data_IF_570221281646
#
_entry.id   IF_570221281646
#
_cell.length_a   1.000
_cell.length_b   1.000
_cell.length_c   1.000
_cell.angle_alpha   90.00
_cell.angle_beta   90.00
_cell.angle_gamma   90.00
#
_symmetry.space_group_name_H-M   'P 1'
#
loop_
_entity.id
_entity.type
_entity.pdbx_description
1 polymer ?
#
# COMPACT_ATOMS: atom_id res chain seq x y z
N UNK A 1 -13.13 14.53 16.13
CA UNK A 1 -13.89 13.69 15.56
C UNK A 1 -13.52 12.25 15.51
N UNK A 2 -14.23 11.03 15.77
CA UNK A 2 -14.24 9.63 16.41
C UNK A 2 -13.97 8.53 15.28
N UNK A 3 -13.07 7.76 14.63
CA UNK A 3 -13.40 6.54 13.65
C UNK A 3 -13.25 5.70 13.78
N UNK A 4 -14.01 4.52 13.62
CA UNK A 4 -14.11 3.46 13.82
C UNK A 4 -13.47 3.01 12.56
N UNK A 5 -12.01 2.54 12.92
CA UNK A 5 -11.40 1.29 11.56
C UNK A 5 -11.42 0.03 11.67
N UNK A 6 -12.22 -0.38 10.53
CA UNK A 6 -12.98 -1.59 10.59
C UNK A 6 -11.51 -2.30 9.56
N UNK A 7 -10.68 -3.16 9.92
CA UNK A 7 -9.71 -3.61 9.20
C UNK A 7 -9.81 -5.18 9.48
N UNK A 8 -8.64 -5.74 8.46
CA UNK A 8 -8.82 -7.51 9.47
C UNK A 8 -7.58 -7.54 10.23
N UNK A 9 -7.97 -8.40 10.99
CA UNK A 9 -7.06 -8.65 12.13
C UNK A 9 -6.10 -10.03 11.80
N UNK A 10 -5.15 -9.89 11.53
CA UNK A 10 -4.58 -11.25 11.13
C UNK A 10 -2.97 -11.26 12.18
N UNK A 11 -2.70 -13.00 12.71
CA UNK A 11 -1.62 -12.53 13.41
C UNK A 11 -1.43 -12.32 14.54
N UNK A 12 -2.57 -11.22 15.26
CA UNK A 12 -2.08 -9.88 16.39
C UNK A 12 -1.62 -8.82 16.23
N UNK A 13 -1.82 -8.27 14.49
CA UNK A 13 -2.01 -7.19 14.14
C UNK A 13 -2.95 -7.14 12.93
N UNK A 14 -2.82 -5.44 12.24
CA UNK A 14 -3.22 -4.78 11.43
C UNK A 14 -2.22 -4.98 10.41
N UNK A 15 -2.61 -4.68 8.96
CA UNK A 15 -1.56 -4.57 8.28
C UNK A 15 -0.62 -3.01 8.24
N UNK A 16 0.43 -2.99 8.03
CA UNK A 16 0.98 -1.80 8.59
C UNK A 16 0.59 -0.92 7.66
N UNK A 17 0.55 -0.53 6.63
CA UNK A 17 0.08 0.37 5.77
C UNK A 17 -1.34 0.93 6.50
N UNK A 18 -2.45 0.35 6.93
CA UNK A 18 -3.57 0.70 7.75
C UNK A 18 -3.21 1.29 9.06
N UNK A 19 -2.36 0.59 9.81
CA UNK A 19 -2.02 1.45 11.14
C UNK A 19 -1.20 2.67 10.85
N UNK A 20 -0.08 2.77 10.11
CA UNK A 20 0.33 4.29 9.95
C UNK A 20 -0.66 5.18 9.34
N UNK A 21 -1.20 4.59 8.76
CA UNK A 21 -2.70 5.78 8.25
C UNK A 21 -3.09 5.69 9.72
N UNK A 22 -4.03 5.15 10.35
CA UNK A 22 -4.77 5.63 11.83
C UNK A 22 -3.99 6.00 12.83
N UNK A 23 -2.42 5.96 12.54
CA UNK A 23 -1.71 6.62 13.00
C UNK A 23 -1.47 8.18 12.69
N UNK A 24 -1.58 8.18 11.94
CA UNK A 24 -1.30 9.67 11.14
C UNK A 24 -2.61 10.45 11.15
N UNK A 25 -3.82 9.72 10.88
CA UNK A 25 -5.21 10.43 11.66
C UNK A 25 -5.50 10.98 12.82
N UNK A 26 -4.33 10.45 13.69
CA UNK A 26 -4.52 10.36 14.98
C UNK A 26 -3.84 11.63 15.27
N UNK A 27 -2.54 11.56 14.92
CA UNK A 27 -1.86 12.48 14.42
C UNK A 27 -2.13 14.24 14.04
N UNK A 28 -3.27 13.85 13.52
CA UNK A 28 -4.27 14.88 12.92
C UNK A 28 -5.22 15.29 13.46
N UNK A 29 -5.21 14.71 14.82
CA UNK A 29 -6.73 14.87 15.94
C UNK A 29 -7.65 14.37 15.96
N UNK A 30 -7.32 12.88 14.98
CA UNK A 30 -8.49 12.23 14.89
C UNK A 30 -8.80 11.41 16.46
N UNK A 31 -9.68 10.92 16.77
CA UNK A 31 -9.73 9.97 17.79
C UNK A 31 -10.03 8.59 17.12
N UNK A 32 -9.29 7.46 17.16
CA UNK A 32 -9.37 6.70 16.21
C UNK A 32 -9.50 5.17 17.30
N UNK A 33 -10.79 4.47 16.97
CA UNK A 33 -11.40 3.34 17.29
C UNK A 33 -11.14 2.07 16.83
N UNK A 34 -10.40 0.90 16.89
CA UNK A 34 -9.51 -0.11 16.09
C UNK A 34 -10.88 -0.91 16.03
N UNK A 35 -11.41 -1.87 15.29
CA UNK A 35 -12.00 -3.42 14.98
C UNK A 35 -11.65 -4.34 13.89
N UNK A 36 -10.79 -5.46 14.82
CA UNK A 36 -10.62 -6.31 13.79
C UNK A 36 -11.31 -7.50 13.42
N UNK A 37 -11.45 -7.61 12.08
CA UNK A 37 -12.20 -8.61 11.79
C UNK A 37 -11.18 -9.92 11.85
N UNK A 38 -11.83 -10.87 12.22
CA UNK A 38 -11.11 -12.09 12.86
C UNK A 38 -11.58 -12.95 11.67
N UNK A 39 -11.00 -14.21 11.73
CA UNK A 39 -11.57 -15.58 11.14
C UNK A 39 -11.18 -15.71 9.51
N UNK A 40 -11.29 -17.24 9.30
CA UNK A 40 -11.14 -17.19 7.75
C UNK A 40 -12.72 -17.40 7.10
N UNK A 41 -12.08 -16.67 5.66
CA UNK A 41 -13.35 -16.67 4.39
C UNK A 41 -14.84 -16.36 5.02
N UNK A 42 -15.88 -16.26 4.22
CA UNK A 42 -17.19 -15.47 4.38
C UNK A 42 -17.50 -15.81 6.34
N UNK A 43 -17.60 -16.93 7.04
CA UNK A 43 -18.02 -17.40 8.27
C UNK A 43 -17.22 -16.62 9.09
N UNK A 44 -16.02 -16.09 9.13
CA UNK A 44 -15.71 -14.87 9.57
C UNK A 44 -16.06 -14.02 10.01
N UNK A 45 -16.78 -13.04 8.59
CA UNK A 45 -17.13 -11.96 8.30
C UNK A 45 -18.63 -11.88 9.26
N UNK A 46 -19.16 -13.04 8.96
CA UNK A 46 -20.51 -13.26 9.25
C UNK A 46 -20.60 -13.25 10.95
N UNK A 47 -19.71 -13.82 11.69
CA UNK A 47 -19.53 -14.00 13.46
C UNK A 47 -18.84 -12.73 13.59
N UNK A 48 -18.31 -11.71 12.99
CA UNK A 48 -18.01 -10.50 13.30
C UNK A 48 -18.90 -9.27 13.39
N UNK A 49 -19.97 -9.69 12.84
CA UNK A 49 -21.26 -8.55 12.18
C UNK A 49 -21.85 -8.39 13.49
N UNK A 50 -22.42 -9.47 14.51
CA UNK A 50 -23.05 -8.92 15.94
C UNK A 50 -21.93 -8.09 16.63
N UNK A 51 -20.92 -8.61 16.62
CA UNK A 51 -19.62 -7.32 17.46
C UNK A 51 -19.62 -6.32 16.55
N UNK A 52 -19.75 -6.39 15.34
CA UNK A 52 -19.13 -4.91 15.19
C UNK A 52 -20.47 -3.89 15.58
N UNK A 53 -21.80 -4.55 15.72
CA UNK A 53 -22.83 -4.02 16.10
C UNK A 53 -23.33 -3.18 17.65
N UNK A 54 -22.24 -4.39 18.31
CA UNK A 54 -21.86 -3.85 19.85
C UNK A 54 -20.64 -2.78 19.98
N UNK A 55 -19.74 -3.18 18.86
CA UNK A 55 -18.46 -1.88 18.89
C UNK A 55 -19.33 -0.35 18.64
N UNK A 56 -20.50 -0.42 17.51
CA UNK A 56 -20.66 1.09 16.84
C UNK A 56 -21.58 1.69 18.26
N UNK A 57 -22.46 0.39 18.75
CA UNK A 57 -23.03 1.28 19.95
C UNK A 57 -22.41 1.78 21.48
N UNK A 58 -21.50 0.99 21.13
CA UNK A 58 -20.57 1.38 22.32
C UNK A 58 -19.40 2.35 21.63
N UNK A 59 -19.07 2.88 20.58
CA UNK A 59 -18.08 3.58 20.61
C UNK A 59 -18.66 5.14 19.98
N UNK A 60 -20.01 4.97 19.03
CA UNK A 60 -20.59 6.25 18.89
C UNK A 60 -19.59 6.59 17.89
N UNK A 61 -19.18 6.24 16.75
CA UNK A 61 -18.09 6.86 15.99
C UNK A 61 -18.81 7.75 15.11
N UNK A 62 -18.43 9.09 14.88
CA UNK A 62 -18.83 10.33 13.59
C UNK A 62 -18.58 8.81 12.39
N UNK A 63 -18.01 8.91 12.07
CA UNK A 63 -17.71 7.50 10.66
C UNK A 63 -16.74 6.63 10.39
N UNK A 64 -17.36 5.51 10.12
CA UNK A 64 -16.63 3.69 10.01
C UNK A 64 -15.76 4.03 8.93
N UNK A 65 -14.44 3.67 8.98
CA UNK A 65 -13.67 3.70 7.61
C UNK A 65 -12.96 2.22 7.90
N UNK A 66 -12.98 1.44 6.53
CA UNK A 66 -13.54 0.16 6.23
C UNK A 66 -12.38 -0.04 5.77
N UNK A 67 -11.15 -0.99 5.50
CA UNK A 67 -10.41 -1.17 4.57
C UNK A 67 -10.82 -2.36 4.08
N UNK A 68 -10.22 -2.46 2.68
CA UNK A 68 -10.98 -3.65 1.76
C UNK A 68 -12.24 -4.01 1.59
N UNK A 69 -13.54 -4.46 0.42
CA UNK A 69 -14.36 -4.90 0.47
C UNK A 69 -14.73 -5.23 1.13
N UNK A 70 -14.53 -6.50 1.84
CA UNK A 70 -15.26 -7.70 2.68
C UNK A 70 -15.63 -6.76 4.08
N UNK A 71 -14.58 -6.16 4.22
CA UNK A 71 -14.75 -4.72 5.60
C UNK A 71 -15.63 -4.04 5.41
N UNK A 72 -16.05 -3.35 4.02
CA UNK A 72 -16.66 -2.15 3.72
C UNK A 72 -18.01 -3.26 3.57
N UNK A 73 -18.10 -4.02 3.09
CA UNK A 73 -19.59 -4.59 3.29
C UNK A 73 -20.15 -5.06 4.36
N UNK A 74 -19.37 -5.80 5.20
CA UNK A 74 -19.91 -5.82 6.85
C UNK A 74 -20.18 -4.41 7.26
N UNK A 75 -18.98 -3.35 7.42
CA UNK A 75 -19.51 -2.30 7.84
C UNK A 75 -20.97 -1.96 7.40
N UNK A 76 -21.46 -1.41 6.55
CA UNK A 76 -22.69 -1.30 5.89
C UNK A 76 -23.58 -2.08 6.19
N UNK A 77 -23.16 -3.74 6.39
CA UNK A 77 -24.25 -4.55 7.24
C UNK A 77 -24.66 -4.23 8.45
N UNK A 78 -23.20 -3.44 8.85
CA UNK A 78 -23.66 -3.18 10.63
C UNK A 78 -24.41 -1.65 11.06
N UNK A 79 -24.25 -0.80 10.07
CA UNK A 79 -25.19 0.55 10.21
C UNK A 79 -25.66 0.95 8.83
N UNK A 80 -26.84 1.91 8.92
CA UNK A 80 -26.90 2.63 8.11
C UNK A 80 -27.03 4.18 8.40
N UNK A 81 -26.92 4.03 9.75
CA UNK A 81 -26.33 5.21 10.68
C UNK A 81 -25.74 6.39 10.45
N UNK A 82 -24.62 5.22 10.53
CA UNK A 82 -22.97 6.32 10.60
C UNK A 82 -22.95 5.56 9.13
N UNK A 83 -22.01 6.86 8.72
CA UNK A 83 -21.44 6.75 6.89
C UNK A 83 -20.23 5.95 7.76
N UNK A 84 -20.43 4.77 5.82
CA UNK A 84 -19.32 4.20 5.64
C UNK A 84 -18.42 4.93 4.52
N UNK A 85 -16.98 4.65 4.87
CA UNK A 85 -15.82 5.05 4.11
C UNK A 85 -15.33 3.77 3.69
N UNK A 86 -15.18 3.37 2.07
CA UNK A 86 -14.72 2.09 2.40
C UNK A 86 -13.27 2.45 1.51
N UNK A 87 -12.02 1.92 1.79
CA UNK A 87 -10.43 1.56 0.98
C UNK A 87 -10.57 0.39 0.22
N UNK A 88 -9.81 0.84 -0.98
CA UNK A 88 -9.64 -0.80 -1.84
C UNK A 88 -8.78 -0.51 -1.90
N UNK A 89 -7.52 -1.47 -1.82
CA UNK A 89 -6.27 -1.45 -1.45
C UNK A 89 -5.69 -2.72 -3.05
N UNK A 90 -6.46 -2.90 -4.11
CA UNK A 90 -5.75 -3.86 -5.16
C UNK A 90 -6.51 -5.19 -4.90
N UNK A 91 -5.97 -6.00 -3.89
CA UNK A 91 -6.44 -7.29 -3.85
C UNK A 91 -7.73 -8.36 -3.38
N UNK A 92 -8.89 -6.90 -3.13
CA UNK A 92 -10.03 -6.74 -3.19
C UNK A 92 -10.43 -6.69 -4.44
N UNK A 93 -10.07 -5.35 -5.36
CA UNK A 93 -10.49 -5.88 -6.60
C UNK A 93 -9.69 -6.67 -7.98
N UNK A 94 -8.36 -6.98 -7.58
CA UNK A 94 -8.12 -8.07 -8.66
C UNK A 94 -8.17 -9.06 -8.39
N UNK A 95 -8.97 -10.07 -7.18
CA UNK A 95 -9.33 -11.74 -6.95
C UNK A 95 -10.31 -11.47 -7.08
N UNK A 96 -11.08 -12.22 -8.68
CA UNK A 96 -12.15 -12.77 -8.71
C UNK A 96 -13.09 -13.07 -8.34
N UNK A 97 -12.50 -13.91 -6.81
CA UNK A 97 -13.75 -14.70 -5.85
C UNK A 97 -14.26 -13.25 -4.62
N UNK A 98 -13.65 -12.40 -4.42
CA UNK A 98 -14.16 -11.17 -3.81
C UNK A 98 -14.53 -9.81 -4.60
N UNK A 99 -14.33 -9.65 -5.68
CA UNK A 99 -14.65 -8.58 -6.66
C UNK A 99 -16.15 -8.57 -6.89
N UNK A 100 -16.93 -9.31 -6.43
CA UNK A 100 -18.50 -9.36 -6.37
C UNK A 100 -18.49 -8.46 -5.42
N UNK A 101 -17.88 -9.17 -3.72
CA UNK A 101 -18.76 -8.66 -2.89
C UNK A 101 -17.84 -6.96 -2.53
N UNK A 102 -16.80 -6.77 -3.39
CA UNK A 102 -16.49 -5.37 -3.27
C UNK A 102 -17.27 -4.16 -4.17
N UNK A 103 -17.74 -5.01 -5.19
CA UNK A 103 -18.87 -4.15 -6.28
C UNK A 103 -20.06 -3.59 -5.32
N UNK A 104 -20.65 -4.91 -4.46
CA UNK A 104 -21.59 -4.01 -3.21
C UNK A 104 -21.33 -3.51 -2.75
N UNK A 105 -19.83 -3.90 -2.08
CA UNK A 105 -19.90 -2.75 -0.80
C UNK A 105 -19.52 -0.99 -1.88
N UNK A 106 -19.19 -1.25 -2.55
CA UNK A 106 -18.78 0.27 -3.46
C UNK A 106 -20.12 1.28 -3.76
N UNK A 107 -21.43 0.10 -4.05
CA UNK A 107 -22.76 0.63 -3.81
C UNK A 107 -23.25 0.93 -2.39
N UNK A 108 -22.88 0.62 -1.88
CA UNK A 108 -23.56 0.64 -0.21
C UNK A 108 -22.49 1.67 0.58
N UNK A 109 -21.20 1.81 0.52
CA UNK A 109 -20.61 3.02 0.88
C UNK A 109 -20.86 4.44 0.92
N UNK A 110 -20.93 5.07 1.89
CA UNK A 110 -21.44 6.77 1.55
C UNK A 110 -20.05 7.57 0.95
N UNK A 111 -18.95 6.69 0.66
CA UNK A 111 -17.70 7.59 -0.07
C UNK A 111 -16.85 5.74 -0.42
N UNK A 112 -16.11 5.93 -1.87
CA UNK A 112 -14.93 4.96 -1.67
C UNK A 112 -14.00 5.93 -1.88
N UNK A 113 -12.65 5.15 -1.27
CA UNK A 113 -11.30 5.29 -1.57
C UNK A 113 -10.49 4.47 -2.42
N UNK A 114 -9.96 4.77 -3.51
CA UNK A 114 -9.41 3.52 -4.20
C UNK A 114 -8.14 3.94 -4.43
N UNK A 115 -7.33 3.20 -4.24
CA UNK A 115 -5.57 3.38 -3.93
C UNK A 115 -5.06 3.49 -5.50
N UNK A 116 -5.76 3.34 -6.54
CA UNK A 116 -5.77 3.17 -8.02
C UNK A 116 -6.25 3.62 -8.74
N UNK A 117 -6.46 4.75 -9.78
CA UNK A 117 -7.08 5.37 -10.30
C UNK A 117 -8.38 4.83 -11.08
N UNK A 118 -7.81 3.52 -11.91
CA UNK A 118 -8.71 2.53 -12.88
C UNK A 118 -9.80 2.47 -12.15
N UNK A 119 -9.81 1.88 -10.66
CA UNK A 119 -11.06 1.46 -10.26
C UNK A 119 -12.10 2.53 -10.05
N UNK A 120 -11.21 4.03 -10.14
CA UNK A 120 -12.77 4.85 -9.23
C UNK A 120 -13.15 5.92 -10.83
N UNK A 121 -13.28 5.25 -11.64
CA UNK A 121 -13.90 5.53 -12.87
C UNK A 121 -15.67 5.43 -12.39
N UNK A 122 -16.21 6.55 -12.89
CA UNK A 122 -17.83 7.00 -12.77
C UNK A 122 -17.75 6.04 -11.32
N UNK A 123 -17.61 6.69 -10.39
CA UNK A 123 -17.84 6.56 -8.89
C UNK A 123 -18.07 7.47 -8.08
N UNK A 124 -18.94 8.04 -7.09
CA UNK A 124 -18.59 8.51 -5.79
C UNK A 124 -17.51 8.30 -5.32
N UNK A 125 -16.18 8.45 -5.72
CA UNK A 125 -14.86 8.07 -5.06
C UNK A 125 -13.61 9.08 -5.24
N UNK A 126 -12.52 8.97 -4.35
CA UNK A 126 -11.66 9.57 -4.65
C UNK A 126 -10.22 8.65 -4.74
N UNK A 127 -9.14 8.89 -5.34
CA UNK A 127 -7.99 7.79 -5.83
C UNK A 127 -7.30 8.80 -4.75
N UNK A 128 -6.87 7.93 -3.73
CA UNK A 128 -5.58 8.03 -2.15
C UNK A 128 -5.17 7.03 -1.89
N UNK A 129 -3.93 6.94 -2.79
CA UNK A 129 -2.48 6.27 -2.72
C UNK A 129 -2.32 6.21 -1.15
N UNK A 130 -2.33 5.13 -0.48
CA UNK A 130 -1.44 5.07 0.95
C UNK A 130 -0.74 5.76 0.66
N UNK A 131 -0.69 6.31 2.12
CA UNK A 131 0.71 7.60 2.31
C UNK A 131 1.91 6.45 2.88
N UNK A 132 3.30 7.19 2.56
CA UNK A 132 4.27 7.22 3.58
C UNK A 132 5.22 7.87 4.42
N UNK A 133 5.91 6.99 5.57
CA UNK A 133 6.52 7.77 6.39
C UNK A 133 7.80 8.57 5.54
N UNK A 134 8.46 9.71 5.79
CA UNK A 134 9.31 10.45 5.36
C UNK A 134 10.11 10.45 6.28
N UNK A 135 9.75 10.78 7.29
CA UNK A 135 10.69 11.01 8.51
C UNK A 135 11.82 9.92 9.10
N UNK A 136 11.15 8.28 8.96
CA UNK A 136 12.04 7.48 9.71
C UNK A 136 13.29 7.14 8.49
N UNK A 137 13.02 6.81 7.34
CA UNK A 137 14.27 7.59 6.43
C UNK A 137 15.35 8.21 6.57
N UNK A 138 15.99 7.81 7.01
CA UNK A 138 17.37 8.97 7.46
C UNK A 138 18.34 8.88 5.72
N UNK A 139 17.28 8.94 4.96
CA UNK A 139 17.56 9.28 3.75
C UNK A 139 18.63 10.36 3.60
N UNK A 140 18.99 11.27 4.24
CA UNK A 140 19.83 12.80 3.95
C UNK A 140 21.32 12.85 4.74
N UNK A 141 21.44 11.67 5.34
CA UNK A 141 23.12 12.05 5.45
C UNK A 141 23.89 10.72 5.53
N UNK A 142 23.74 9.36 5.03
CA UNK A 142 24.33 8.48 4.93
C UNK A 142 25.05 8.67 3.27
N UNK A 143 26.28 9.17 3.32
CA UNK A 143 27.38 8.74 1.99
C UNK A 143 27.72 7.29 1.56
N UNK A 144 26.71 6.51 2.11
CA UNK A 144 27.15 5.18 2.30
C UNK A 144 27.26 4.65 0.73
N UNK A 145 28.02 4.19 0.12
CA UNK A 145 28.12 3.56 -1.16
C UNK A 145 27.24 2.51 -0.99
N UNK A 146 25.84 2.73 -1.95
CA UNK A 146 25.17 1.44 -2.23
C UNK A 146 25.65 0.26 -2.31
N UNK A 147 25.29 -0.88 -1.79
CA UNK A 147 25.96 -2.52 -2.19
C UNK A 147 25.60 -2.46 -3.48
N UNK A 148 26.95 -2.73 -4.62
CA UNK A 148 26.30 -2.75 -6.08
C UNK A 148 26.11 -4.46 -6.04
N UNK A 149 26.56 -5.11 -4.68
CA UNK A 149 26.35 -6.64 -4.45
C UNK A 149 25.09 -7.49 -4.42
N UNK A 150 24.00 -6.35 -3.99
CA UNK A 150 22.30 -7.00 -3.32
C UNK A 150 21.75 -6.11 -4.32
N UNK A 151 20.78 -7.10 -5.17
CA UNK A 151 19.27 -6.33 -5.85
C UNK A 151 17.92 -7.04 -5.02
N UNK A 152 17.37 -6.31 -4.56
CA UNK A 152 16.22 -6.52 -3.17
C UNK A 152 14.90 -6.55 -4.19
N UNK A 153 14.27 -8.10 -4.48
CA UNK A 153 13.58 -8.44 -5.13
C UNK A 153 11.86 -7.95 -3.99
N UNK A 154 10.84 -7.30 -4.61
CA UNK A 154 9.82 -6.54 -4.26
C UNK A 154 8.95 -7.40 -3.77
N UNK A 155 9.38 -8.17 -3.11
CA UNK A 155 8.10 -9.67 -2.78
C UNK A 155 8.74 -10.62 -1.83
N UNK A 156 8.27 -12.07 -1.54
CA UNK A 156 8.46 -13.55 -1.42
C UNK A 156 8.92 -13.95 -2.37
N UNK A 157 10.02 -15.02 -2.56
CA UNK A 157 9.72 -15.96 -3.63
C UNK A 157 8.38 -16.77 -4.01
N UNK A 158 8.25 -17.35 -3.35
CA UNK A 158 6.97 -18.21 -2.75
C UNK A 158 5.70 -17.48 -3.05
N UNK A 159 5.30 -16.40 -3.42
CA UNK A 159 4.30 -15.24 -4.02
C UNK A 159 4.28 -15.44 -5.62
N UNK A 160 3.85 -15.91 -6.33
CA UNK A 160 3.31 -16.36 -7.47
C UNK A 160 3.07 -14.80 -8.43
N UNK A 161 2.37 -14.24 -7.58
CA UNK A 161 2.17 -12.79 -8.06
C UNK A 161 3.37 -11.82 -8.16
N UNK A 162 3.98 -12.00 -7.15
CA UNK A 162 5.27 -11.23 -7.31
C UNK A 162 6.13 -11.80 -8.22
N UNK A 163 6.08 -13.17 -9.24
CA UNK A 163 6.79 -13.96 -9.94
C UNK A 163 8.18 -13.35 -10.16
N UNK A 164 8.92 -14.39 -8.73
CA UNK A 164 10.32 -14.43 -8.78
C UNK A 164 10.78 -15.22 -9.95
N UNK A 165 10.63 -16.29 -10.93
CA UNK A 165 10.85 -16.55 -12.16
C UNK A 165 11.57 -15.86 -12.77
N UNK A 166 10.58 -14.66 -13.48
CA UNK A 166 11.61 -13.77 -14.06
C UNK A 166 12.39 -12.96 -13.67
N UNK A 167 12.27 -12.64 -12.45
CA UNK A 167 13.30 -11.78 -11.43
C UNK A 167 14.76 -12.78 -11.35
N UNK A 168 14.76 -14.32 -11.24
CA UNK A 168 15.65 -15.23 -11.39
C UNK A 168 16.64 -15.48 -12.77
N UNK A 169 15.77 -14.96 -13.90
CA UNK A 169 16.03 -15.45 -14.88
C UNK A 169 16.86 -14.19 -15.14
N UNK A 170 16.52 -12.75 -14.82
CA UNK A 170 17.15 -11.79 -15.25
C UNK A 170 18.60 -11.39 -14.28
N UNK A 171 18.80 -12.07 -13.44
CA UNK A 171 19.67 -11.67 -12.62
C UNK A 171 20.48 -12.83 -12.66
N UNK A 172 20.55 -13.88 -13.53
CA UNK A 172 21.61 -14.91 -14.62
C UNK A 172 22.64 -13.81 -15.24
N UNK A 173 24.35 -13.86 -14.72
CA UNK A 173 25.47 -13.05 -15.20
C UNK A 173 25.26 -11.89 -14.88
N UNK A 174 24.66 -11.40 -13.76
CA UNK A 174 24.28 -10.73 -12.72
C UNK A 174 25.30 -11.02 -11.60
N UNK A 175 26.90 -10.39 -11.24
CA UNK A 175 27.20 -10.31 -10.14
C UNK A 175 26.90 -9.73 -9.00
N UNK A 176 25.69 -10.32 -8.58
CA UNK A 176 24.57 -9.61 -7.33
C UNK A 176 23.80 -10.69 -6.95
N UNK A 177 23.44 -10.69 -5.62
CA UNK A 177 22.39 -11.24 -5.12
C UNK A 177 21.09 -11.05 -5.00
N UNK A 178 20.32 -11.68 -5.40
CA UNK A 178 18.88 -11.53 -5.09
C UNK A 178 18.14 -11.61 -4.09
N UNK A 179 18.06 -10.57 -3.20
CA UNK A 179 17.56 -10.51 -1.98
C UNK A 179 16.10 -10.55 -1.42
N UNK A 180 15.77 -11.37 -0.91
CA UNK A 180 13.79 -11.74 -0.70
C UNK A 180 13.41 -10.52 0.16
N UNK A 181 12.56 -9.84 0.18
CA UNK A 181 11.69 -9.11 1.05
C UNK A 181 10.75 -9.75 1.71
N UNK A 182 11.48 -10.71 2.95
CA UNK A 182 10.21 -11.68 3.35
C UNK A 182 10.75 -11.53 5.09
N UNK A 183 10.12 -11.54 5.86
CA UNK A 183 10.31 -11.30 7.60
C UNK A 183 11.11 -10.55 7.88
N UNK A 184 11.20 -9.25 7.18
CA UNK A 184 12.32 -7.73 7.88
C UNK A 184 10.71 -6.96 8.74
N UNK A 185 11.61 -6.26 9.42
CA UNK A 185 10.77 -5.19 10.55
C UNK A 185 10.56 -4.14 9.34
N UNK A 186 9.98 -3.30 9.33
CA UNK A 186 10.04 -1.96 8.83
C UNK A 186 11.64 -1.08 8.76
N UNK A 187 12.01 -1.17 9.48
CA UNK A 187 13.55 -0.52 10.39
C UNK A 187 14.71 -1.45 8.87
N UNK A 188 14.18 -2.56 9.22
CA UNK A 188 15.21 -3.16 8.22
C UNK A 188 15.20 -3.36 6.48
N UNK A 189 13.56 -3.13 6.50
CA UNK A 189 13.55 -2.42 4.90
C UNK A 189 13.96 -1.23 4.63
N UNK A 190 13.65 -0.36 5.47
CA UNK A 190 14.20 1.00 4.73
C UNK A 190 16.03 1.28 4.92
N UNK A 191 16.74 0.23 6.15
CA UNK A 191 18.22 0.31 6.21
C UNK A 191 18.59 -0.46 4.18
N UNK A 192 17.87 -1.76 4.44
CA UNK A 192 18.31 -2.39 2.39
C UNK A 192 17.80 -1.27 1.76
N UNK A 193 16.98 -0.64 1.60
CA UNK A 193 16.41 -0.02 0.48
C UNK A 193 17.06 1.26 0.90
N UNK A 194 18.27 1.47 1.77
CA UNK A 194 19.10 2.44 1.82
C UNK A 194 20.39 2.27 0.90
N UNK A 195 20.50 0.67 1.23
CA UNK A 195 21.81 -0.04 1.08
C UNK A 195 22.23 -0.70 -0.35
N UNK A 196 21.41 -1.41 -0.64
CA UNK A 196 20.94 -2.64 -2.08
C UNK A 196 21.53 -1.66 -3.23
N UNK A 197 21.80 -2.22 -4.36
CA UNK A 197 21.74 -1.49 -5.93
C UNK A 197 20.48 -1.03 -6.20
N UNK A 198 19.74 -1.97 -6.27
CA UNK A 198 18.31 -1.56 -6.33
C UNK A 198 17.13 -2.08 -5.83
N UNK A 199 15.82 -1.91 -6.34
CA UNK A 199 14.92 -2.63 -5.93
C UNK A 199 14.08 -3.28 -7.24
N UNK A 200 13.87 -4.58 -7.08
CA UNK A 200 13.23 -5.21 -8.41
C UNK A 200 12.07 -5.63 -8.27
N UNK A 201 11.32 -4.83 -9.26
CA UNK A 201 9.66 -5.54 -9.29
C UNK A 201 9.40 -5.95 -10.40
N UNK A 202 8.79 -7.29 -9.99
CA UNK A 202 8.43 -8.20 -11.56
C UNK A 202 7.17 -8.53 -11.47
N UNK A 203 6.10 -8.09 -10.70
CA UNK A 203 4.91 -8.36 -10.07
C UNK A 203 4.29 -8.31 -10.93
N UNK A 204 2.78 -9.36 -11.50
CA UNK A 204 1.69 -9.77 -12.58
C UNK A 204 1.26 -8.32 -12.01
N UNK A 205 0.41 -8.63 -10.93
CA UNK A 205 -0.60 -7.46 -10.49
C UNK A 205 -0.39 -6.68 -9.30
N UNK A 206 -0.54 -5.76 -9.44
CA UNK A 206 -0.02 -4.41 -8.03
C UNK A 206 -1.52 -3.60 -8.13
N UNK A 207 -1.59 -2.31 -7.12
CA UNK A 207 -2.48 -1.77 -6.94
C UNK A 207 -1.60 -0.51 -6.75
N UNK A 208 -1.30 -0.11 -6.13
CA UNK A 208 -0.38 1.12 -5.50
C UNK A 208 0.82 0.23 -4.52
N UNK A 209 1.70 -0.15 -5.00
CA UNK A 209 2.94 -1.18 -3.96
C UNK A 209 3.43 -0.38 -3.19
N UNK A 210 3.44 -0.18 -1.40
CA UNK A 210 3.70 0.21 -0.93
C UNK A 210 5.07 0.58 -1.16
N UNK A 211 5.92 -0.45 -1.25
CA UNK A 211 7.33 -0.62 -0.97
C UNK A 211 7.78 0.18 -2.51
N UNK A 212 7.43 0.76 -3.40
CA UNK A 212 7.98 1.22 -4.13
C UNK A 212 8.08 2.99 -3.78
N UNK A 213 7.04 3.47 -2.98
CA UNK A 213 6.88 4.57 -2.03
C UNK A 213 8.05 4.69 -1.31
N UNK A 214 8.36 3.06 0.06
CA UNK A 214 9.03 3.14 0.20
C UNK A 214 10.88 3.29 -0.42
N UNK A 215 10.90 2.64 -1.40
CA UNK A 215 12.37 2.60 -1.76
C UNK A 215 12.31 4.65 -2.35
N UNK A 216 11.44 5.30 -3.15
CA UNK A 216 11.44 6.49 -3.42
C UNK A 216 12.16 7.41 -2.41
N UNK A 217 11.38 7.08 -0.88
CA UNK A 217 12.15 7.82 0.28
C UNK A 217 13.29 7.56 0.14
N UNK A 218 13.65 5.86 0.62
CA UNK A 218 14.67 5.64 0.73
C UNK A 218 15.99 6.37 -0.36
N UNK A 219 15.62 7.21 -1.28
CA UNK A 219 16.86 7.33 -2.43
C UNK A 219 17.09 6.07 -2.87
N UNK A 220 15.89 4.92 -3.01
CA UNK A 220 16.67 3.43 -4.11
C UNK A 220 16.21 3.57 -5.45
N UNK A 221 16.93 2.93 -6.09
CA UNK A 221 17.24 3.44 -7.71
C UNK A 221 16.00 1.86 -7.69
N UNK A 222 14.84 2.16 -8.78
CA UNK A 222 13.94 1.29 -9.01
C UNK A 222 13.89 0.72 -10.07
N UNK A 223 13.67 -0.68 -10.72
CA UNK A 223 13.95 -1.49 -11.92
C UNK A 223 12.52 -2.52 -11.62
N UNK A 224 11.47 -1.31 -12.10
CA UNK A 224 10.15 -2.28 -12.77
C UNK A 224 9.53 -2.63 -13.83
N UNK A 225 8.37 -3.48 -14.20
CA UNK A 225 7.50 -3.51 -15.22
C UNK A 225 6.55 -3.01 -14.39
N UNK A 226 5.78 -2.75 -15.70
CA UNK A 226 4.73 -1.39 -15.87
C UNK A 226 3.58 -2.64 -14.90
N UNK A 227 3.48 -2.19 -14.02
CA UNK A 227 2.55 -2.72 -12.87
C UNK A 227 1.67 -2.07 -11.52
N UNK A 228 0.60 -1.68 -11.91
CA UNK A 228 -0.31 -1.26 -10.39
C UNK A 228 -0.41 0.48 -11.02
N UNK A 229 0.25 1.29 -10.43
CA UNK A 229 0.74 2.38 -10.48
C UNK A 229 2.12 2.93 -10.54
N UNK A 230 2.63 1.64 -10.68
CA UNK A 230 4.35 2.42 -10.58
C UNK A 230 4.81 2.96 -11.40
N UNK A 231 4.37 2.93 -12.70
CA UNK A 231 5.08 3.88 -13.83
C UNK A 231 4.57 5.34 -13.70
N UNK A 232 3.39 6.06 -13.28
CA UNK A 232 3.42 7.30 -12.90
C UNK A 232 4.30 7.31 -11.45
N UNK A 233 4.26 6.62 -10.35
CA UNK A 233 5.30 7.09 -9.24
C UNK A 233 6.31 7.17 -9.63
N UNK A 234 6.87 6.54 -10.56
CA UNK A 234 8.72 6.71 -10.86
C UNK A 234 8.76 7.72 -11.83
N UNK A 235 7.35 7.98 -12.55
CA UNK A 235 7.83 9.28 -13.60
C UNK A 235 8.70 10.11 -13.20
N UNK A 236 9.55 10.69 -14.39
CA UNK A 236 10.47 11.81 -14.11
C UNK A 236 11.46 11.61 -12.66
N UNK A 237 11.52 10.38 -11.81
CA UNK A 237 12.53 10.24 -10.73
C UNK A 237 13.70 9.18 -11.54
N UNK A 238 15.00 10.30 -11.19
CA UNK A 238 16.21 9.57 -11.96
C UNK A 238 16.64 8.44 -11.32
N UNK A 239 17.29 7.67 -12.32
CA UNK A 239 17.95 6.30 -11.71
C UNK A 239 16.79 5.55 -11.74
N UNK A 240 15.19 5.61 -11.70
CA UNK A 240 14.19 4.48 -11.94
C UNK A 240 13.57 4.04 -13.50
N UNK A 241 13.45 2.94 -13.75
CA UNK A 241 12.94 2.76 -14.45
C UNK A 241 11.77 1.82 -14.78
N UNK A 242 10.92 1.88 -15.68
CA UNK A 242 10.29 0.80 -16.11
C UNK A 242 10.79 -0.05 -17.42
N UNK A 243 10.59 -1.32 -17.87
CA UNK A 243 10.97 -1.72 -17.76
C UNK A 243 9.56 -3.08 -19.01
N UNK A 244 10.08 -4.09 -19.88
CA UNK A 244 9.01 -5.06 -20.25
C UNK A 244 9.40 -5.81 -19.62
N UNK A 245 8.41 -6.92 -19.50
CA UNK A 245 8.26 -8.35 -18.62
C UNK A 245 9.34 -9.00 -19.51
N UNK A 246 10.64 -9.01 -20.09
CA UNK A 246 11.77 -9.95 -20.70
C UNK A 246 12.83 -9.72 -19.84
N UNK A 247 13.53 -11.04 -19.66
CA UNK A 247 14.72 -11.15 -18.59
C UNK A 247 15.83 -10.33 -19.21
N UNK A 248 16.37 -10.13 -20.12
CA UNK A 248 17.18 -9.18 -20.66
C UNK A 248 17.25 -8.06 -20.98
N UNK A 249 15.87 -7.38 -20.73
CA UNK A 249 15.80 -6.31 -20.57
C UNK A 249 15.64 -5.99 -19.51
N UNK A 250 15.73 -6.36 -18.03
CA UNK A 250 15.76 -6.26 -16.80
C UNK A 250 16.98 -6.12 -16.70
N UNK A 251 18.16 -7.10 -16.89
CA UNK A 251 19.11 -7.76 -16.57
C UNK A 251 20.19 -6.20 -17.45
N UNK A 252 20.10 -5.75 -18.57
CA UNK A 252 20.86 -4.59 -18.98
C UNK A 252 20.42 -3.41 -18.46
N UNK A 253 19.37 -3.18 -17.90
CA UNK A 253 18.39 -2.15 -16.97
C UNK A 253 19.60 -2.09 -15.71
N UNK A 254 19.56 -3.07 -14.63
CA UNK A 254 20.01 -3.60 -14.07
C UNK A 254 21.40 -3.09 -13.89
N UNK A 255 22.14 -3.75 -15.02
CA UNK A 255 23.64 -3.27 -15.18
C UNK A 255 23.71 -1.46 -15.51
N UNK A 256 22.56 -1.05 -15.64
CA UNK A 256 22.80 0.62 -15.91
C UNK A 256 22.88 1.30 -14.96
N UNK A 257 21.89 0.60 -14.17
CA UNK A 257 21.76 1.54 -12.43
C UNK A 257 23.33 2.04 -12.14
N UNK A 258 22.99 3.32 -11.49
CA UNK A 258 24.12 3.80 -11.02
C UNK A 258 24.31 4.26 -9.48
N UNK A 259 24.75 4.15 -8.61
CA UNK A 259 25.03 4.32 -7.09
C UNK A 259 24.51 5.59 -6.70
N UNK A 260 23.98 6.24 -7.63
CA UNK A 260 23.22 7.51 -7.14
C UNK A 260 21.81 7.38 -6.54
N UNK A 261 21.76 8.42 -5.56
CA UNK A 261 20.67 8.41 -4.72
C UNK A 261 19.58 9.14 -5.95
N UNK A 262 18.37 8.61 -6.01
CA UNK A 262 16.98 8.91 -6.50
C UNK A 262 16.32 10.52 -5.93
N UNK A 263 16.07 11.33 -6.71
CA UNK A 263 14.80 11.72 -6.01
C UNK A 263 13.44 11.74 -5.92
N UNK A 264 13.33 10.58 -5.76
CA UNK A 264 11.92 10.17 -5.39
C UNK A 264 11.38 10.66 -3.91
N UNK A 265 12.24 11.19 -3.10
CA UNK A 265 11.43 11.38 -1.91
C UNK A 265 10.68 12.88 -1.75
N UNK A 266 11.80 13.82 -3.08
CA UNK A 266 11.06 14.85 -3.21
C UNK A 266 9.79 15.07 -4.24
N UNK A 267 9.94 13.63 -5.26
CA UNK A 267 8.14 13.23 -6.11
C UNK A 267 7.29 12.96 -4.87
N UNK A 268 7.74 12.19 -3.79
CA UNK A 268 6.51 11.61 -3.03
C UNK A 268 6.18 12.63 -2.12
N UNK A 269 6.88 13.74 -1.32
CA UNK A 269 6.29 15.15 -1.01
C UNK A 269 5.47 16.06 -2.47
N UNK A 270 5.97 16.19 -3.29
CA UNK A 270 5.18 17.08 -4.32
C UNK A 270 3.65 16.48 -4.71
N UNK A 271 3.75 15.21 -4.94
CA UNK A 271 2.56 14.28 -4.69
C UNK A 271 1.66 14.58 -4.15
N UNK A 272 1.97 14.70 -2.71
CA UNK A 272 1.04 14.79 -1.53
C UNK A 272 0.74 13.85 -0.93
N UNK A 273 2.00 12.76 -0.77
CA UNK A 273 1.97 11.50 -0.56
C UNK A 273 2.49 10.93 0.54
N UNK A 274 3.09 11.73 1.60
CA UNK A 274 3.62 11.71 2.92
C UNK A 274 2.34 11.41 3.83
N UNK A 275 2.28 10.66 5.14
CA UNK A 275 1.08 10.28 5.81
C UNK A 275 0.74 11.16 6.49
N UNK A 276 0.83 12.52 6.36
CA UNK A 276 0.38 13.44 7.12
C UNK A 276 -0.21 14.11 5.69
N UNK A 277 0.07 13.94 4.53
CA UNK A 277 -0.83 14.38 3.12
C UNK A 277 -2.19 14.01 3.10
N UNK A 278 -1.83 12.63 3.00
CA UNK A 278 -2.52 11.56 3.22
C UNK A 278 -3.75 11.31 4.15
N UNK A 279 -3.25 11.44 5.46
CA UNK A 279 -4.61 11.65 6.39
C UNK A 279 -5.38 12.99 5.87
N UNK A 280 -4.94 14.11 5.25
CA UNK A 280 -5.74 15.59 5.08
C UNK A 280 -6.69 15.14 4.41
N UNK A 281 -6.23 14.62 3.29
CA UNK A 281 -7.37 13.94 2.20
C UNK A 281 -8.23 13.02 2.72
N UNK A 282 -7.73 11.85 3.24
CA UNK A 282 -8.46 11.26 3.57
C UNK A 282 -9.82 12.09 4.98
N UNK A 283 -10.08 12.90 5.69
CA UNK A 283 -10.23 13.73 6.86
C UNK A 283 -11.19 14.72 5.62
N UNK A 284 -11.03 15.43 4.53
CA UNK A 284 -11.73 15.90 3.45
C UNK A 284 -12.77 15.10 3.61
N UNK A 285 -12.69 13.47 2.87
CA UNK A 285 -13.85 12.59 2.34
C UNK A 285 -14.52 12.54 3.73
N UNK A 286 -14.38 12.53 5.10
CA UNK A 286 -15.02 12.41 5.79
C UNK A 286 -15.90 13.35 6.22
N UNK A 287 -15.04 15.28 6.14
CA UNK A 287 -15.87 16.12 6.23
C UNK A 287 -17.18 16.10 5.08
N UNK A 288 -16.93 15.10 4.19
CA UNK A 288 -17.84 15.45 2.85
C UNK A 288 -18.75 14.62 3.30
N UNK A 289 -18.80 13.80 3.68
CA UNK A 289 -19.90 12.00 4.38
C UNK A 289 -20.76 12.46 5.41
N UNK A 290 -20.07 13.71 6.23
CA UNK A 290 -20.75 14.36 7.67
C UNK A 290 -22.11 15.43 7.36
N UNK A 291 -21.78 15.45 6.21
CA UNK A 291 -22.43 16.70 5.68
C UNK A 291 -23.77 16.22 5.34
#
# INVERSE_FOLDING_TARGET
>A
MRILIVARYKQGRFAPFVAEQAEALQQAGCEVVWFGVQGKGVSGYLRALPRLRKALRSTRPDVVHAHYGLCGLLANMATRRVPVVTTYHGSDMNVRFVRPFSRLAIGLSAWNIFVNGEWAKGRKASVIPCGVNVGTAKGGETKSKRDKGRVLFAGAFDDMVKNAALAFEAMSGIDAELVELKGYTREEVNRLLSEVRCLLMTSQSEGSPQIIKEAMVCGCPIVSVDVGDVKERIEGVNNCYIVPREPQAIRETIRKVTSERTNGREKIIADGLTNEQVANKIMDVYARVMR
#
